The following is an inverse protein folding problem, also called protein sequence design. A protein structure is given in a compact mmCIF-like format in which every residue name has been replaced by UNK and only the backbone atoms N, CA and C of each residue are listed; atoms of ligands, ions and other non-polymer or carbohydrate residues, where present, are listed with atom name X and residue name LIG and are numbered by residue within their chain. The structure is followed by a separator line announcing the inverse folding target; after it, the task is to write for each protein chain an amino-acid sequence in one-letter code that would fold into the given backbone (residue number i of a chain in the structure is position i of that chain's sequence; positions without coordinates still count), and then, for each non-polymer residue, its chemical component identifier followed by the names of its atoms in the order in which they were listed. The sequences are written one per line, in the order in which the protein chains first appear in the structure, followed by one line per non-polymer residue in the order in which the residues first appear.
data_IF_697571486391
#
_entry.id   IF_697571486391
#
_cell.length_a   1.000
_cell.length_b   1.000
_cell.length_c   1.000
_cell.angle_alpha   90.00
_cell.angle_beta   90.00
_cell.angle_gamma   90.00
#
_symmetry.space_group_name_H-M   'P 1'
#
loop_
_entity.id
_entity.type
_entity.pdbx_description
1 polymer ?
#
# COMPACT_ATOMS: atom_id res chain seq x y z
N UNK A 1 13.94 4.18 -8.31
CA UNK A 1 13.78 3.99 -6.92
C UNK A 1 12.48 5.39 -6.54
N UNK A 2 11.66 5.08 -5.64
CA UNK A 2 10.40 6.12 -5.40
C UNK A 2 11.53 7.14 -4.30
N UNK A 3 11.00 8.03 -4.50
CA UNK A 3 12.34 9.13 -3.25
C UNK A 3 11.83 8.67 -1.80
N UNK A 4 13.03 9.20 -0.88
CA UNK A 4 13.14 8.90 0.19
C UNK A 4 11.14 9.95 1.04
N UNK A 5 10.28 8.77 1.54
CA UNK A 5 9.06 9.59 2.26
C UNK A 5 10.05 10.83 3.62
N UNK A 6 9.68 11.82 3.58
CA UNK A 6 10.40 12.72 4.81
C UNK A 6 9.66 12.17 5.83
N UNK A 7 10.22 12.05 7.46
CA UNK A 7 9.05 11.55 8.25
C UNK A 7 9.57 12.54 9.50
N UNK A 8 9.16 13.12 10.54
CA UNK A 8 9.20 13.75 11.93
C UNK A 8 9.23 12.88 12.56
N UNK A 9 10.51 13.23 13.36
CA UNK A 9 10.07 12.79 15.07
C UNK A 9 10.27 13.44 15.71
N UNK A 10 9.31 13.60 16.86
CA UNK A 10 8.72 14.68 18.12
C UNK A 10 8.78 13.36 19.54
N UNK A 11 8.89 13.93 20.63
CA UNK A 11 9.16 13.37 21.54
C UNK A 11 7.34 13.61 21.99
N UNK A 12 7.04 12.68 23.16
CA UNK A 12 5.54 12.67 23.87
C UNK A 12 5.34 14.41 24.41
N UNK A 13 6.20 14.85 24.70
CA UNK A 13 6.29 16.21 25.32
C UNK A 13 5.82 17.52 23.98
N UNK A 14 6.69 17.64 23.50
CA UNK A 14 6.99 18.31 22.24
C UNK A 14 5.21 18.13 21.62
N UNK A 15 4.76 16.79 21.39
CA UNK A 15 3.69 16.69 20.36
C UNK A 15 2.31 17.14 21.74
N UNK A 16 2.55 17.25 23.16
CA UNK A 16 1.54 17.63 23.62
C UNK A 16 1.25 19.39 23.78
N UNK A 17 2.71 19.94 23.53
CA UNK A 17 2.86 20.96 23.65
C UNK A 17 2.42 21.71 22.38
N UNK A 18 2.27 20.97 20.89
CA UNK A 18 2.30 21.89 20.07
C UNK A 18 1.44 20.29 18.84
N UNK A 19 0.14 20.19 19.70
CA UNK A 19 -0.38 18.85 18.74
C UNK A 19 -0.82 19.85 17.49
N UNK A 20 -0.97 21.28 17.19
CA UNK A 20 -1.00 21.42 15.83
C UNK A 20 -0.09 21.33 14.88
N UNK A 21 1.17 21.94 15.04
CA UNK A 21 2.28 21.04 14.40
C UNK A 21 2.49 20.07 14.05
N UNK A 22 2.66 19.10 14.71
CA UNK A 22 2.29 17.67 14.64
C UNK A 22 1.40 17.64 13.70
N UNK A 23 -0.18 17.80 13.65
CA UNK A 23 -0.87 17.67 12.45
C UNK A 23 -0.37 18.17 11.35
N UNK A 24 -0.04 19.07 11.25
CA UNK A 24 0.37 19.70 9.88
C UNK A 24 1.65 19.03 9.23
N UNK A 25 2.93 18.32 9.79
CA UNK A 25 3.80 17.45 9.60
C UNK A 25 3.30 16.33 9.32
N UNK A 26 2.12 15.82 10.10
CA UNK A 26 1.68 14.37 9.54
C UNK A 26 0.98 14.88 7.67
N UNK A 27 0.95 15.85 7.83
CA UNK A 27 0.53 15.98 6.23
C UNK A 27 1.43 15.84 4.88
N UNK A 28 3.09 16.01 5.38
CA UNK A 28 4.10 15.65 4.53
C UNK A 28 4.77 14.48 4.96
N UNK A 29 4.11 13.81 5.75
CA UNK A 29 4.47 12.30 6.36
C UNK A 29 4.67 12.19 7.76
N UNK A 30 4.85 10.55 7.91
CA UNK A 30 4.47 10.40 9.11
C UNK A 30 5.38 10.59 10.28
N UNK A 31 4.67 11.32 11.55
CA UNK A 31 5.33 12.08 12.72
C UNK A 31 5.27 10.53 13.73
N UNK A 32 6.58 10.36 13.78
CA UNK A 32 7.09 9.62 15.14
C UNK A 32 7.15 10.41 16.22
N UNK A 33 6.37 9.52 17.27
CA UNK A 33 5.93 9.96 18.71
C UNK A 33 6.48 8.79 19.96
N UNK A 34 8.08 10.21 20.58
CA UNK A 34 8.84 8.62 21.22
C UNK A 34 8.49 8.84 22.72
N UNK A 35 8.61 7.65 23.32
CA UNK A 35 8.62 8.07 24.63
C UNK A 35 9.91 7.11 25.39
N UNK A 36 10.84 8.13 26.20
CA UNK A 36 12.05 7.49 26.83
C UNK A 36 12.85 7.35 25.25
N UNK A 37 13.30 7.76 24.47
CA UNK A 37 13.91 7.89 23.26
C UNK A 37 13.52 6.53 22.30
N UNK A 38 12.34 5.83 22.60
CA UNK A 38 12.15 4.85 21.60
C UNK A 38 10.55 5.40 21.01
N UNK A 39 10.34 5.28 19.24
CA UNK A 39 9.15 5.46 18.92
C UNK A 39 7.83 4.69 19.66
N UNK A 40 6.55 4.98 20.07
CA UNK A 40 6.02 4.32 20.98
C UNK A 40 4.52 4.06 20.07
N UNK A 41 4.66 6.01 19.28
CA UNK A 41 3.25 6.30 18.36
C UNK A 41 3.80 6.63 17.32
N UNK A 42 2.91 6.71 15.82
CA UNK A 42 2.91 7.14 14.91
C UNK A 42 1.38 8.31 14.51
N UNK A 43 1.71 9.24 14.35
CA UNK A 43 0.55 9.97 13.54
C UNK A 43 0.83 9.99 12.44
N UNK A 44 -0.23 10.03 11.36
CA UNK A 44 -0.86 10.02 10.40
C UNK A 44 -1.80 10.84 9.59
N UNK A 45 -2.04 11.71 8.34
CA UNK A 45 -3.04 12.14 7.86
C UNK A 45 -4.48 11.14 7.99
N UNK A 46 -5.52 11.23 7.96
CA UNK A 46 -6.56 10.46 7.40
C UNK A 46 -6.43 9.53 6.17
N UNK A 47 -5.93 10.26 5.35
CA UNK A 47 -5.83 9.37 3.94
C UNK A 47 -4.70 9.09 3.57
N UNK A 48 -3.27 8.94 4.12
CA UNK A 48 -2.29 7.96 4.31
C UNK A 48 -2.76 7.25 5.33
N UNK A 49 -3.44 7.10 5.96
CA UNK A 49 -4.10 5.95 7.03
C UNK A 49 -4.64 5.06 5.75
N UNK A 50 -5.63 5.31 5.27
CA UNK A 50 -6.66 4.61 4.79
C UNK A 50 -5.92 4.03 3.41
N UNK A 51 -5.17 4.62 3.18
CA UNK A 51 -3.77 4.32 1.52
C UNK A 51 -3.53 3.01 2.16
N UNK A 52 -2.73 3.07 3.47
CA UNK A 52 -2.18 1.85 4.03
C UNK A 52 -2.92 0.89 4.66
N UNK A 53 -4.22 1.18 5.04
CA UNK A 53 -4.84 -0.13 5.39
C UNK A 53 -6.06 -0.41 4.47
N UNK A 54 -6.37 0.11 3.57
CA UNK A 54 -7.38 -0.10 2.23
C UNK A 54 -6.43 -1.57 2.13
N UNK A 55 -7.87 -2.86 1.90
CA UNK A 55 -7.36 -3.74 1.49
C UNK A 55 -6.56 -4.08 0.29
N UNK A 56 -5.67 -4.21 -0.28
CA UNK A 56 -5.08 -4.30 -1.78
C UNK A 56 -6.36 -4.68 -2.81
N UNK A 57 -7.07 -4.53 -3.85
CA UNK A 57 -7.73 -5.63 -4.26
C UNK A 57 -7.47 -6.76 -4.41
N UNK A 58 -8.33 -7.82 -4.12
CA UNK A 58 -7.99 -8.94 -4.43
C UNK A 58 -7.50 -9.45 -5.73
N UNK A 59 -6.65 -10.29 -5.69
CA UNK A 59 -5.85 -10.38 -6.92
C UNK A 59 -7.41 -11.27 -7.69
N UNK A 60 -8.21 -11.54 -6.85
CA UNK A 60 -9.31 -12.59 -7.46
C UNK A 60 -10.55 -11.01 -8.50
N UNK A 61 -10.80 -10.04 -7.36
CA UNK A 61 -11.24 -8.99 -7.74
C UNK A 61 -10.52 -8.34 -9.04
N UNK A 62 -9.42 -7.70 -9.55
CA UNK A 62 -8.39 -7.73 -10.55
C UNK A 62 -8.53 -8.04 -11.58
N UNK A 63 -8.60 -9.86 -11.23
CA UNK A 63 -9.02 -10.35 -12.68
C UNK A 63 -10.00 -10.84 -13.12
N UNK A 64 -11.47 -10.31 -12.28
CA UNK A 64 -12.49 -10.92 -12.40
C UNK A 64 -13.00 -9.90 -13.71
N UNK A 65 -13.69 -10.77 -14.46
CA UNK A 65 -13.94 -10.49 -15.64
C UNK A 65 -15.63 -10.23 -15.49
N UNK A 66 -16.46 -9.30 -15.42
CA UNK A 66 -17.61 -9.04 -15.16
C UNK A 66 -18.48 -10.54 -15.73
N UNK A 67 -19.10 -10.71 -14.85
CA UNK A 67 -20.16 -11.98 -15.15
C UNK A 67 -21.09 -11.90 -17.02
N UNK A 68 -21.13 -10.15 -16.93
CA UNK A 68 -21.98 -10.45 -17.89
C UNK A 68 -21.28 -9.67 -19.43
N UNK A 69 -19.75 -9.44 -18.97
CA UNK A 69 -18.91 -9.30 -20.51
C UNK A 69 -19.21 -10.35 -21.38
N UNK A 70 -19.99 -9.90 -22.73
CA UNK A 70 -20.27 -10.55 -23.67
C UNK A 70 -18.68 -10.19 -25.04
N UNK A 71 -18.05 -10.97 -24.42
CA UNK A 71 -16.73 -11.15 -25.03
C UNK A 71 -16.51 -11.88 -26.65
N UNK A 72 -16.64 -11.14 -27.99
CA UNK A 72 -16.31 -11.55 -29.09
C UNK A 72 -14.92 -11.88 -29.24
N UNK A 73 -14.68 -13.22 -28.63
CA UNK A 73 -13.45 -14.10 -28.11
C UNK A 73 -13.57 -15.36 -29.36
N UNK A 74 -12.69 -15.15 -30.09
CA UNK A 74 -12.43 -16.29 -31.19
C UNK A 74 -11.18 -16.91 -31.40
N UNK A 75 -10.83 -17.54 -30.40
CA UNK A 75 -9.35 -18.00 -30.10
C UNK A 75 -8.84 -18.96 -31.29
N UNK A 76 -7.49 -18.47 -31.46
CA UNK A 76 -6.85 -19.34 -32.87
C UNK A 76 -6.40 -20.53 -32.63
N UNK A 77 -7.28 -21.48 -33.43
CA UNK A 77 -6.52 -23.11 -33.32
C UNK A 77 -5.04 -23.56 -32.77
N UNK A 78 -5.10 -23.44 -31.55
CA UNK A 78 -3.40 -24.07 -31.54
C UNK A 78 -2.97 -25.11 -31.90
N UNK A 79 -2.38 -25.22 -32.87
CA UNK A 79 -1.52 -26.84 -32.95
C UNK A 79 -0.33 -26.91 -32.16
N UNK A 80 -0.86 -28.05 -30.95
CA UNK A 80 0.16 -28.44 -30.11
C UNK A 80 1.11 -29.95 -30.81
N UNK A 81 1.83 -29.19 -30.58
CA UNK A 81 3.36 -30.35 -31.47
C UNK A 81 3.46 -31.19 -29.50
N UNK A 82 3.42 -31.91 -29.07
CA UNK A 82 3.60 -33.18 -28.05
C UNK A 82 5.23 -33.42 -28.47
N UNK A 83 5.98 -32.53 -27.40
CA UNK A 83 7.59 -33.38 -27.02
C UNK A 83 7.06 -33.95 -26.08
N UNK A 84 8.28 -35.08 -26.33
CA UNK A 84 8.45 -36.11 -25.12
C UNK A 84 9.02 -35.74 -23.75
N UNK A 85 8.50 -35.50 -23.17
CA UNK A 85 9.36 -35.35 -21.36
C UNK A 85 10.75 -35.93 -21.36
N UNK A 86 11.14 -35.11 -20.97
CA UNK A 86 12.82 -35.77 -20.35
C UNK A 86 12.74 -35.99 -18.94
N UNK A 87 13.10 -37.15 -18.77
CA UNK A 87 13.23 -37.25 -17.16
C UNK A 87 14.46 -38.42 -16.36
N UNK A 88 15.69 -36.83 -17.11
CA UNK A 88 17.29 -37.18 -16.67
C UNK A 88 16.98 -37.60 -15.24
#
# INVERSE_FOLDING_TARGET
MPPPRRYTTLTSREFNQDAGGAKRAAEEGPVYITDRGRPAHVLLSIDEYRRLTEPAASIVDLLAMASDADIDFEPARSRIELRPADFG
#
